data_IF_373441026486
#
_entry.id   IF_373441026486
#
_cell.length_a   1.000
_cell.length_b   1.000
_cell.length_c   1.000
_cell.angle_alpha   90.00
_cell.angle_beta   90.00
_cell.angle_gamma   90.00
#
_symmetry.space_group_name_H-M   'P 1'
#
loop_
_entity.id
_entity.type
_entity.pdbx_description
1 polymer ?
#
# COMPACT_ATOMS: atom_id res chain seq x y z
N UNK A 1 -20.33 13.56 53.06
CA UNK A 1 -21.41 14.69 51.73
C UNK A 1 -21.37 14.00 50.63
N UNK A 2 -22.33 13.46 50.45
CA UNK A 2 -22.62 13.08 48.90
C UNK A 2 -21.95 13.87 47.86
N UNK A 3 -21.15 13.92 46.98
CA UNK A 3 -20.75 14.43 45.83
C UNK A 3 -22.42 15.31 45.23
N UNK A 4 -22.78 16.67 44.59
CA UNK A 4 -23.62 16.79 43.95
C UNK A 4 -23.96 15.92 42.67
N UNK A 5 -24.51 16.08 42.11
CA UNK A 5 -25.24 15.42 41.08
C UNK A 5 -24.82 15.59 39.72
N UNK A 6 -24.05 17.22 39.49
CA UNK A 6 -23.46 18.03 38.60
C UNK A 6 -22.08 17.93 39.01
N UNK A 7 -21.52 17.82 40.18
CA UNK A 7 -19.60 17.25 39.97
C UNK A 7 -19.84 16.00 39.75
N UNK A 8 -20.74 15.24 39.28
CA UNK A 8 -20.45 13.78 38.97
C UNK A 8 -21.17 13.54 37.65
N UNK A 9 -21.61 14.47 36.88
CA UNK A 9 -21.59 15.07 35.55
C UNK A 9 -20.83 15.61 34.92
N UNK A 10 -20.00 16.89 35.61
CA UNK A 10 -18.98 17.35 35.30
C UNK A 10 -17.44 15.95 34.91
N UNK A 11 -17.65 15.73 35.87
CA UNK A 11 -16.56 14.69 36.12
C UNK A 11 -16.40 13.22 35.32
N UNK A 12 -17.62 13.25 35.06
CA UNK A 12 -18.14 12.21 33.68
C UNK A 12 -17.72 12.65 32.29
N UNK A 13 -18.17 13.85 32.37
CA UNK A 13 -17.80 14.60 30.92
C UNK A 13 -16.43 14.90 30.19
N UNK A 14 -15.64 15.20 31.60
CA UNK A 14 -14.90 15.64 31.70
C UNK A 14 -13.66 13.98 31.46
N UNK A 15 -13.80 13.06 31.99
CA UNK A 15 -13.21 11.97 31.60
C UNK A 15 -13.43 11.33 30.53
N UNK A 16 -14.86 11.35 29.11
CA UNK A 16 -15.16 11.06 28.50
C UNK A 16 -14.00 11.71 27.53
N UNK A 17 -14.62 12.99 27.93
CA UNK A 17 -13.66 14.05 26.47
C UNK A 17 -12.14 13.88 26.75
N UNK A 18 -11.26 13.64 28.28
CA UNK A 18 -9.85 13.17 28.01
C UNK A 18 -9.93 11.78 27.52
N UNK A 19 -10.22 10.67 27.55
CA UNK A 19 -10.36 9.59 27.32
C UNK A 19 -10.28 9.07 25.47
N UNK A 20 -11.25 9.98 25.32
CA UNK A 20 -10.74 10.44 23.74
C UNK A 20 -10.07 11.11 22.84
N UNK A 21 -9.54 11.72 23.85
CA UNK A 21 -8.89 12.89 23.33
C UNK A 21 -7.25 11.83 23.60
N UNK A 22 -6.46 11.24 24.41
CA UNK A 22 -5.80 10.42 24.31
C UNK A 22 -6.26 9.23 23.42
N UNK A 23 -6.61 8.58 23.55
CA UNK A 23 -6.94 7.41 22.39
C UNK A 23 -6.97 7.78 21.18
N UNK A 24 -7.40 9.45 20.68
CA UNK A 24 -7.51 9.89 19.66
C UNK A 24 -5.79 9.90 19.53
N UNK A 25 -4.90 10.40 20.25
CA UNK A 25 -3.48 10.23 20.33
C UNK A 25 -2.59 9.22 19.93
N UNK A 26 -3.00 8.20 21.19
CA UNK A 26 -2.49 6.60 20.61
C UNK A 26 -3.17 6.19 19.25
N UNK A 27 -3.81 6.42 19.03
CA UNK A 27 -4.50 5.84 17.18
C UNK A 27 -3.64 6.53 16.31
N UNK A 28 -3.12 7.98 16.02
CA UNK A 28 -2.44 8.56 15.64
C UNK A 28 -0.72 7.97 15.40
N UNK A 29 -0.19 7.60 16.89
CA UNK A 29 1.02 7.40 17.26
C UNK A 29 0.97 5.54 16.85
N UNK A 30 0.18 5.00 17.06
CA UNK A 30 0.15 3.07 16.86
C UNK A 30 -0.16 3.10 15.33
N UNK A 31 -0.30 3.41 14.48
CA UNK A 31 -0.70 3.25 13.22
C UNK A 31 0.84 2.68 12.70
N UNK A 32 1.23 1.34 12.51
CA UNK A 32 2.71 1.12 12.26
C UNK A 32 3.16 1.74 11.19
N UNK A 33 4.44 2.39 11.12
CA UNK A 33 4.91 3.03 10.05
C UNK A 33 5.45 1.90 8.78
N UNK A 34 4.32 0.67 8.37
CA UNK A 34 4.88 0.18 7.19
C UNK A 34 5.82 0.13 6.52
N UNK A 35 7.16 -0.44 6.71
CA UNK A 35 8.40 -0.82 6.07
C UNK A 35 7.98 -1.18 4.54
N UNK A 36 6.39 -2.04 4.67
CA UNK A 36 6.19 -2.38 2.91
C UNK A 36 4.78 -2.58 2.99
N UNK A 37 4.01 -2.10 2.45
CA UNK A 37 2.50 -1.97 1.96
C UNK A 37 2.71 -3.75 2.16
N UNK A 38 1.14 -4.07 2.32
CA UNK A 38 0.70 -5.04 3.02
C UNK A 38 0.44 -5.55 1.32
N UNK A 39 0.03 -4.94 0.41
CA UNK A 39 0.08 -5.37 -1.46
C UNK A 39 1.11 -5.74 -1.77
N UNK A 40 2.47 -5.10 -1.60
CA UNK A 40 3.97 -5.76 -1.79
C UNK A 40 4.54 -7.05 -1.41
N UNK A 41 3.51 -7.51 -0.42
CA UNK A 41 3.92 -8.47 0.93
C UNK A 41 3.85 -9.65 -0.13
N UNK A 42 2.80 -9.63 -0.76
CA UNK A 42 1.98 -10.98 -1.36
C UNK A 42 2.02 -10.65 -2.64
N UNK A 43 2.83 -10.02 -3.64
CA UNK A 43 2.95 -9.59 -5.25
C UNK A 43 3.62 -10.98 -5.62
N UNK A 44 4.96 -11.51 -5.06
CA UNK A 44 5.41 -12.24 -6.13
C UNK A 44 4.63 -13.75 -5.53
N UNK A 45 3.29 -13.92 -5.31
CA UNK A 45 2.58 -14.94 -5.09
C UNK A 45 1.18 -14.84 -6.19
N UNK A 46 0.54 -13.54 -6.13
CA UNK A 46 -0.06 -13.61 -6.57
C UNK A 46 -0.12 -12.26 -7.79
N UNK A 47 0.75 -11.19 -7.45
CA UNK A 47 0.40 -10.67 -8.50
C UNK A 47 1.48 -10.73 -9.87
N UNK A 48 2.23 -11.08 -9.38
CA UNK A 48 3.27 -11.89 -10.58
C UNK A 48 2.90 -13.08 -11.88
N UNK A 49 2.47 -13.73 -10.97
CA UNK A 49 1.18 -14.68 -11.41
C UNK A 49 0.35 -13.85 -12.63
N UNK A 50 -0.54 -13.08 -11.49
CA UNK A 50 -1.82 -12.70 -12.59
C UNK A 50 -0.86 -12.06 -13.64
N UNK A 51 0.02 -11.09 -13.47
CA UNK A 51 0.51 -10.22 -14.66
C UNK A 51 0.86 -11.14 -16.02
N UNK A 52 1.28 -12.75 -15.53
CA UNK A 52 2.04 -13.43 -16.37
C UNK A 52 1.31 -13.89 -17.14
N UNK A 53 0.14 -14.64 -15.94
CA UNK A 53 -1.51 -15.18 -16.83
C UNK A 53 -1.96 -14.03 -17.71
N UNK A 54 -1.96 -12.66 -17.66
CA UNK A 54 -2.42 -11.56 -18.68
C UNK A 54 -1.58 -11.60 -19.39
N UNK A 55 -0.28 -11.88 -19.88
CA UNK A 55 0.65 -11.81 -20.92
C UNK A 55 -0.06 -13.37 -21.52
N UNK A 56 -0.68 -13.78 -21.42
CA UNK A 56 -1.32 -15.15 -22.36
C UNK A 56 -2.89 -15.26 -23.07
N UNK A 57 -3.41 -13.59 -22.31
CA UNK A 57 -4.91 -13.29 -22.68
C UNK A 57 -4.98 -12.40 -24.35
N UNK A 58 -5.64 -13.17 -25.16
CA UNK A 58 -5.87 -12.43 -26.39
C UNK A 58 -5.75 -10.39 -25.94
N UNK A 59 -6.84 -10.29 -24.84
CA UNK A 59 -6.71 -8.74 -25.10
C UNK A 59 -5.80 -8.22 -24.03
N UNK A 60 -4.54 -8.69 -24.03
CA UNK A 60 -3.54 -8.16 -23.51
C UNK A 60 -2.52 -6.52 -23.53
N UNK A 61 -3.15 -6.17 -25.05
CA UNK A 61 -3.17 -4.91 -25.44
C UNK A 61 -4.42 -3.72 -24.85
N UNK A 62 -5.40 -4.45 -24.22
CA UNK A 62 -6.66 -3.28 -23.39
C UNK A 62 -5.87 -3.14 -22.07
N UNK A 63 -4.55 -4.51 -21.71
CA UNK A 63 -4.43 -3.90 -20.28
C UNK A 63 -2.93 -3.32 -19.87
N UNK A 64 -2.31 -3.48 -21.09
CA UNK A 64 -0.71 -2.44 -21.00
C UNK A 64 -1.13 -1.38 -21.87
N UNK A 65 -2.33 -1.14 -22.33
CA UNK A 65 -2.88 0.23 -23.27
C UNK A 65 -2.21 0.35 -24.81
N UNK A 66 -1.22 -0.87 -24.93
CA UNK A 66 -0.57 -0.25 -26.32
C UNK A 66 -0.08 -1.77 -26.86
N UNK A 67 0.59 -1.83 -28.26
CA UNK A 67 0.99 -3.30 -28.67
C UNK A 67 1.57 -4.13 -27.68
N UNK A 68 1.80 -5.01 -27.78
CA UNK A 68 2.53 -6.29 -27.43
C UNK A 68 4.47 -6.18 -27.50
N UNK A 69 3.95 -6.01 -29.18
CA UNK A 69 5.68 -4.91 -29.46
C UNK A 69 5.81 -3.83 -29.07
N UNK A 70 5.06 -2.73 -29.22
CA UNK A 70 5.47 -1.31 -28.20
C UNK A 70 5.74 -1.49 -26.66
N UNK A 71 5.17 -2.10 -26.38
CA UNK A 71 5.23 -2.61 -24.71
C UNK A 71 7.02 -3.02 -24.44
N UNK A 72 7.14 -3.91 -25.10
CA UNK A 72 8.27 -4.96 -25.20
C UNK A 72 9.79 -4.08 -25.73
N UNK A 73 9.68 -3.06 -26.65
CA UNK A 73 10.45 -2.17 -27.13
C UNK A 73 10.71 -0.90 -26.15
N UNK A 74 9.68 -0.60 -25.17
CA UNK A 74 9.66 0.56 -24.78
C UNK A 74 10.57 -0.27 -23.16
N UNK A 75 9.76 -1.56 -22.91
CA UNK A 75 10.58 -2.51 -21.97
C UNK A 75 12.31 -1.88 -21.81
N UNK A 76 12.61 -3.04 -22.94
CA UNK A 76 14.19 -2.55 -23.39
C UNK A 76 14.77 -1.41 -23.35
N UNK A 77 13.88 -0.18 -24.00
CA UNK A 77 14.76 0.72 -23.89
C UNK A 77 14.82 1.68 -22.49
N UNK A 78 14.17 1.12 -21.76
CA UNK A 78 13.97 2.03 -20.48
C UNK A 78 14.47 1.31 -19.66
N UNK A 79 14.89 0.07 -19.52
CA UNK A 79 15.34 -1.22 -18.55
C UNK A 79 16.23 -0.97 -17.62
N UNK A 80 17.33 -0.59 -18.78
CA UNK A 80 18.74 -0.21 -18.26
C UNK A 80 18.87 1.31 -17.81
N UNK A 81 17.84 2.00 -17.55
CA UNK A 81 18.03 3.44 -16.83
C UNK A 81 17.30 3.62 -15.45
N UNK A 82 15.91 2.58 -15.63
CA UNK A 82 14.79 2.51 -14.58
C UNK A 82 15.14 1.44 -13.41
N UNK A 83 15.95 0.19 -13.60
CA UNK A 83 15.85 -0.94 -13.03
C UNK A 83 16.42 -1.03 -11.96
N UNK A 84 15.82 -1.35 -10.64
CA UNK A 84 16.14 -1.47 -9.28
C UNK A 84 16.70 -2.45 -8.74
N UNK A 85 17.66 -2.19 -7.83
CA UNK A 85 18.23 -3.55 -7.36
C UNK A 85 17.71 -3.98 -5.73
N UNK A 86 17.44 -5.61 -6.10
CA UNK A 86 17.39 -6.31 -4.65
C UNK A 86 18.01 -5.69 -3.48
N UNK A 87 17.37 -5.55 -2.11
CA UNK A 87 17.44 -5.52 -0.97
C UNK A 87 17.88 -6.16 -0.18
N UNK A 88 18.09 -6.40 1.10
CA UNK A 88 17.89 -7.20 2.18
C UNK A 88 16.46 -7.59 2.62
N UNK A 89 16.45 -6.43 2.46
CA UNK A 89 14.79 -6.86 3.24
C UNK A 89 13.41 -7.17 1.81
N UNK A 90 13.63 -6.15 1.00
CA UNK A 90 12.63 -7.10 -0.06
C UNK A 90 13.69 -7.13 -1.64
N UNK A 91 12.92 -7.47 -2.57
CA UNK A 91 12.99 -7.70 -3.62
C UNK A 91 12.67 -6.52 -5.08
N UNK A 92 13.38 -5.89 -5.66
CA UNK A 92 13.02 -5.28 -6.68
C UNK A 92 12.17 -5.05 -7.21
N UNK A 93 10.93 -3.87 -7.09
CA UNK A 93 9.63 -4.10 -8.56
C UNK A 93 10.54 -4.11 -10.05
N UNK A 94 10.16 -5.01 -10.85
CA UNK A 94 10.75 -5.11 -11.83
C UNK A 94 10.01 -4.12 -12.71
N UNK A 95 10.69 -3.52 -13.84
CA UNK A 95 10.86 -3.06 -15.03
C UNK A 95 8.96 -3.32 -15.41
N UNK A 96 9.09 -4.19 -15.97
CA UNK A 96 8.11 -4.73 -16.63
C UNK A 96 6.66 -4.73 -15.57
N UNK A 97 6.86 -4.94 -14.45
CA UNK A 97 5.83 -4.62 -13.17
C UNK A 97 5.35 -3.16 -12.76
N UNK A 98 6.64 -2.44 -13.08
CA UNK A 98 5.85 -0.79 -13.15
C UNK A 98 5.42 -0.37 -14.34
N UNK A 99 6.07 -0.88 -15.77
CA UNK A 99 5.41 -0.79 -16.73
C UNK A 99 4.20 -0.70 -17.35
N UNK A 100 3.82 -2.07 -16.90
CA UNK A 100 2.53 -3.10 -16.59
C UNK A 100 1.37 -1.92 -16.29
N UNK A 101 1.66 -1.45 -15.19
CA UNK A 101 0.47 -0.83 -14.93
C UNK A 101 0.15 0.71 -14.69
N UNK A 102 1.27 1.42 -15.08
CA UNK A 102 1.15 2.83 -16.26
C UNK A 102 -0.20 3.16 -16.83
#
# INVERSE_FOLDING_TARGET
MAPSRRNVQVAAAAFIILHTLVNKKKKRRSLPRWWVKKLYQERLEYGNRLLHDIGFEEDVTNFVRMSTVDFEHLLQSIETKVKKNDTYMRPAITVKERLAIT
#
